data_IF_825587247440
#
_entry.id   IF_825587247440
#
_cell.length_a   1.000
_cell.length_b   1.000
_cell.length_c   1.000
_cell.angle_alpha   90.00
_cell.angle_beta   90.00
_cell.angle_gamma   90.00
#
_symmetry.space_group_name_H-M   'P 1'
#
loop_
_entity.id
_entity.type
_entity.pdbx_description
1 polymer ?
#
# COMPACT_ATOMS: atom_id res chain seq x y z
N UNK A 1 31.06 -1.16 -12.34
CA UNK A 1 29.84 -2.35 -10.96
C UNK A 1 28.83 -2.45 -12.60
N UNK A 2 28.21 -3.27 -12.31
CA UNK A 2 27.09 -3.63 -13.25
C UNK A 2 25.78 -2.58 -12.83
N UNK A 3 24.90 -2.64 -13.28
CA UNK A 3 23.83 -1.44 -12.83
C UNK A 3 22.51 -2.35 -12.04
N UNK A 4 22.49 -1.58 -10.62
CA UNK A 4 21.35 -2.46 -9.99
C UNK A 4 20.09 -2.90 -10.97
N UNK A 5 19.32 -3.84 -10.64
CA UNK A 5 18.61 -4.07 -11.47
C UNK A 5 16.93 -4.18 -10.44
N UNK A 6 16.10 -3.47 -11.16
CA UNK A 6 14.71 -3.20 -10.43
C UNK A 6 13.78 -3.95 -11.45
N UNK A 7 12.63 -4.65 -10.53
CA UNK A 7 11.33 -4.51 -11.23
C UNK A 7 10.23 -3.70 -10.66
N UNK A 8 9.73 -3.01 -11.32
CA UNK A 8 8.90 -2.32 -10.98
C UNK A 8 7.12 -2.38 -11.39
N UNK A 9 6.60 -2.86 -10.70
CA UNK A 9 5.26 -2.97 -10.29
C UNK A 9 4.03 -1.86 -10.34
N UNK A 10 3.66 -1.81 -11.43
CA UNK A 10 2.11 -0.84 -11.44
C UNK A 10 0.93 -1.75 -11.76
N UNK A 11 -0.43 -1.26 -11.33
CA UNK A 11 -1.19 -1.73 -11.22
C UNK A 11 -2.60 -0.77 -11.89
N UNK A 12 -2.96 -1.51 -12.62
CA UNK A 12 -3.98 -0.46 -13.59
C UNK A 12 -5.34 -1.15 -13.59
N UNK A 13 -6.30 0.02 -13.73
CA UNK A 13 -8.04 -0.44 -13.89
C UNK A 13 -8.49 1.24 -13.83
N UNK A 14 -8.75 1.45 -15.03
CA UNK A 14 -9.37 2.53 -16.05
C UNK A 14 -8.73 4.23 -15.76
N UNK A 15 -8.22 4.20 -14.81
CA UNK A 15 -7.21 5.66 -14.60
C UNK A 15 -5.94 5.50 -16.06
N UNK A 16 -6.01 5.57 -16.58
CA UNK A 16 -5.22 5.61 -18.12
C UNK A 16 -4.17 6.83 -18.25
N UNK A 17 -4.33 7.88 -18.07
CA UNK A 17 -3.62 9.01 -17.85
C UNK A 17 -3.11 9.00 -16.42
N UNK A 18 -3.10 8.73 -15.46
CA UNK A 18 -2.01 8.34 -14.42
C UNK A 18 -1.59 7.11 -14.43
N UNK A 19 -1.98 6.22 -15.30
CA UNK A 19 -1.18 4.91 -15.35
C UNK A 19 0.21 5.32 -16.21
N UNK A 20 -0.36 6.16 -17.27
CA UNK A 20 0.35 6.25 -18.41
C UNK A 20 1.96 7.52 -17.94
N UNK A 21 1.21 8.12 -17.00
CA UNK A 21 1.97 9.00 -16.49
C UNK A 21 3.02 8.40 -15.02
N UNK A 22 2.97 7.44 -14.12
CA UNK A 22 3.33 6.57 -13.85
C UNK A 22 4.18 5.49 -14.55
N UNK A 23 3.94 5.18 -15.67
CA UNK A 23 5.13 4.44 -16.23
C UNK A 23 6.39 5.04 -17.15
N UNK A 24 5.71 6.12 -17.94
CA UNK A 24 6.81 7.06 -18.11
C UNK A 24 8.22 7.96 -17.27
N UNK A 25 6.88 7.64 -15.67
CA UNK A 25 8.02 8.60 -14.57
C UNK A 25 9.22 7.12 -14.63
N UNK A 26 8.56 5.50 -14.57
CA UNK A 26 9.51 4.82 -14.16
C UNK A 26 10.70 4.59 -15.54
N UNK A 27 9.99 4.83 -16.18
CA UNK A 27 10.90 4.88 -17.74
C UNK A 27 12.12 5.67 -17.93
N UNK A 28 11.84 6.88 -17.21
CA UNK A 28 12.84 8.07 -17.44
C UNK A 28 13.64 7.73 -16.00
N UNK A 29 13.63 6.36 -15.07
CA UNK A 29 15.01 6.38 -14.36
C UNK A 29 15.67 6.04 -14.74
N UNK A 30 17.04 6.23 -14.21
CA UNK A 30 18.71 6.70 -14.51
C UNK A 30 18.94 5.53 -14.20
N UNK A 31 20.08 5.14 -14.26
CA UNK A 31 21.75 4.31 -13.18
C UNK A 31 20.88 2.90 -13.16
N UNK A 32 19.82 2.06 -13.49
CA UNK A 32 19.25 0.56 -13.41
C UNK A 32 18.60 0.25 -15.13
N UNK A 33 19.09 -1.31 -14.45
CA UNK A 33 18.38 -2.02 -15.27
C UNK A 33 17.32 -2.46 -14.97
N UNK A 34 15.66 -1.95 -15.67
CA UNK A 34 14.94 -1.88 -15.13
C UNK A 34 13.94 -2.46 -15.77
N UNK A 35 12.91 -3.18 -15.70
CA UNK A 35 11.87 -4.09 -16.08
C UNK A 35 10.26 -3.16 -15.44
N UNK A 36 9.76 -2.69 -16.34
CA UNK A 36 8.11 -1.99 -15.46
C UNK A 36 7.03 -3.48 -16.11
N UNK A 37 6.44 -3.98 -14.92
CA UNK A 37 5.75 -4.88 -15.24
C UNK A 37 4.24 -4.27 -14.49
N UNK A 38 3.38 -4.35 -15.43
CA UNK A 38 2.02 -3.53 -15.88
C UNK A 38 1.21 -4.98 -15.62
N UNK A 39 0.03 -4.72 -14.54
CA UNK A 39 -0.93 -5.60 -14.54
C UNK A 39 -2.12 -4.62 -14.73
N UNK A 40 -2.90 -4.67 -15.61
CA UNK A 40 -4.40 -4.31 -16.19
C UNK A 40 -5.32 -5.29 -15.64
N UNK A 41 -6.09 -4.66 -14.95
CA UNK A 41 -7.31 -5.66 -13.85
C UNK A 41 -8.70 -5.40 -14.29
N UNK A 42 -8.94 -5.50 -15.73
CA UNK A 42 -9.87 -5.88 -16.35
C UNK A 42 -10.58 -3.82 -17.01
N UNK A 43 -9.51 -3.19 -17.32
CA UNK A 43 -10.10 -1.95 -17.45
C UNK A 43 -11.24 -2.04 -18.66
N UNK A 44 -11.64 -1.01 -19.00
CA UNK A 44 -12.55 -0.47 -20.54
C UNK A 44 -12.12 -1.16 -21.92
N UNK A 45 -12.36 -1.23 -22.29
CA UNK A 45 -11.59 -1.77 -24.09
C UNK A 45 -10.45 -1.08 -24.11
N UNK A 46 -11.25 0.43 -24.16
CA UNK A 46 -10.37 1.86 -24.66
C UNK A 46 -9.77 2.06 -23.81
N UNK A 47 -9.37 2.01 -22.82
CA UNK A 47 -8.52 2.10 -21.46
C UNK A 47 -7.17 1.64 -21.99
N UNK A 48 -7.88 -0.13 -21.60
CA UNK A 48 -6.75 -1.31 -21.87
C UNK A 48 -6.20 -0.51 -23.43
N UNK A 49 -6.72 -0.73 -24.48
CA UNK A 49 -5.64 -0.35 -25.37
C UNK A 49 -4.94 1.04 -25.61
N UNK A 50 -5.08 1.77 -24.70
CA UNK A 50 -3.58 2.87 -24.46
C UNK A 50 -3.04 2.51 -23.83
N UNK A 51 -2.89 1.34 -22.95
CA UNK A 51 -2.32 1.27 -21.96
C UNK A 51 -0.81 0.12 -22.68
N UNK A 52 -2.00 -0.33 -23.33
CA UNK A 52 -1.27 -1.71 -24.52
C UNK A 52 -0.07 -1.02 -25.24
N UNK A 53 -0.85 0.10 -25.99
CA UNK A 53 0.04 0.55 -27.00
C UNK A 53 1.39 1.70 -26.22
N UNK A 54 0.93 2.35 -24.82
CA UNK A 54 2.20 3.06 -24.18
C UNK A 54 3.23 1.90 -24.01
N UNK A 55 2.94 0.65 -23.50
CA UNK A 55 3.66 -0.74 -23.21
C UNK A 55 4.39 -0.87 -24.13
N UNK A 56 3.97 -1.08 -25.79
CA UNK A 56 4.24 -1.89 -26.37
C UNK A 56 5.82 -1.11 -27.15
N UNK A 57 5.42 0.63 -26.71
CA UNK A 57 6.63 1.12 -27.28
C UNK A 57 8.19 1.14 -26.32
N UNK A 58 7.85 0.92 -25.17
CA UNK A 58 9.10 0.65 -24.17
C UNK A 58 9.60 -0.80 -23.95
N UNK A 59 10.56 -1.30 -24.75
CA UNK A 59 11.67 -2.82 -24.59
C UNK A 59 11.71 -3.38 -23.48
N UNK A 60 11.64 -2.47 -21.66
CA UNK A 60 11.96 -2.94 -20.84
C UNK A 60 10.20 -3.21 -20.16
N UNK A 61 9.50 -3.13 -20.84
CA UNK A 61 8.12 -2.83 -20.64
C UNK A 61 7.27 -4.12 -20.61
N UNK A 62 6.17 -4.85 -19.70
CA UNK A 62 5.59 -5.81 -20.12
C UNK A 62 4.08 -5.52 -19.19
N UNK A 63 3.47 -6.03 -20.16
CA UNK A 63 1.62 -6.10 -19.38
C UNK A 63 0.97 -7.20 -19.52
N UNK A 64 0.62 -7.29 -18.22
CA UNK A 64 -0.68 -8.59 -17.83
C UNK A 64 -1.78 -8.13 -17.97
N UNK A 65 -2.50 -8.53 -18.95
CA UNK A 65 -4.35 -8.31 -19.07
C UNK A 65 -4.84 -9.78 -17.54
N UNK A 66 -5.56 -8.75 -16.90
CA UNK A 66 -6.96 -9.70 -16.49
C UNK A 66 -8.29 -9.38 -16.99
N UNK A 67 -9.28 -10.16 -17.13
CA UNK A 67 -10.28 -10.34 -17.20
C UNK A 67 -11.70 -9.23 -16.13
N UNK A 68 -10.95 -9.21 -14.97
CA UNK A 68 -11.17 -8.72 -13.52
C UNK A 68 -10.33 -8.04 -12.95
N UNK A 69 -11.19 -7.23 -12.34
CA UNK A 69 -9.87 -7.02 -10.55
C UNK A 69 -9.85 -8.04 -9.73
N UNK A 70 -8.59 -8.11 -9.39
CA UNK A 70 -8.27 -8.91 -8.36
C UNK A 70 -8.19 -8.62 -7.42
N UNK A 71 -7.92 -7.12 -6.91
CA UNK A 71 -7.46 -6.49 -5.83
C UNK A 71 -5.56 -6.52 -5.81
N UNK A 72 -5.36 -5.81 -4.64
CA UNK A 72 -4.25 -4.98 -4.85
C UNK A 72 -3.31 -5.91 -4.57
N UNK A 73 -3.17 -6.86 -3.41
CA UNK A 73 -2.10 -7.61 -3.01
C UNK A 73 -2.15 -8.84 -4.37
N UNK A 74 -3.31 -9.62 -4.75
CA UNK A 74 -3.32 -10.12 -5.80
C UNK A 74 -2.91 -9.85 -7.56
N UNK A 75 -2.71 -8.93 -7.58
CA UNK A 75 -2.15 -7.92 -8.50
C UNK A 75 -1.08 -8.11 -8.20
N UNK A 76 -0.70 -7.42 -7.49
CA UNK A 76 1.12 -7.07 -7.38
C UNK A 76 1.65 -8.19 -7.11
N UNK A 77 1.24 -9.45 -6.77
CA UNK A 77 1.70 -10.63 -6.82
C UNK A 77 2.25 -11.32 -8.14
N UNK A 78 1.14 -11.18 -8.68
CA UNK A 78 0.90 -11.56 -10.39
C UNK A 78 2.03 -10.91 -11.10
N UNK A 79 2.34 -9.38 -10.81
CA UNK A 79 3.44 -8.49 -11.60
C UNK A 79 4.49 -8.98 -11.19
N UNK A 80 4.97 -9.06 -9.76
CA UNK A 80 6.27 -10.03 -8.76
C UNK A 80 6.61 -11.15 -9.87
N UNK A 81 5.64 -11.90 -9.83
CA UNK A 81 5.85 -13.60 -10.98
C UNK A 81 6.48 -13.17 -12.25
N UNK A 82 5.92 -12.11 -12.71
CA UNK A 82 6.68 -11.88 -14.31
C UNK A 82 7.95 -11.18 -14.06
N UNK A 83 8.73 -10.96 -13.42
CA UNK A 83 10.45 -10.57 -12.82
C UNK A 83 11.38 -11.36 -12.08
N UNK A 84 12.39 -11.05 -12.41
CA UNK A 84 13.42 -11.30 -11.60
C UNK A 84 13.98 -10.54 -10.95
N UNK A 85 14.26 -9.51 -11.35
CA UNK A 85 15.07 -8.49 -10.61
C UNK A 85 15.48 -8.52 -8.58
N UNK A 86 16.95 -8.40 -8.23
CA UNK A 86 16.62 -8.58 -6.62
C UNK A 86 15.79 -7.83 -6.01
N UNK A 87 15.09 -6.76 -6.57
CA UNK A 87 14.83 -5.59 -6.32
C UNK A 87 13.22 -5.21 -6.60
N UNK A 88 12.24 -5.18 -5.62
CA UNK A 88 10.86 -4.81 -6.62
C UNK A 88 10.32 -3.85 -5.93
N UNK A 89 9.96 -2.86 -6.56
CA UNK A 89 9.31 -1.45 -6.30
C UNK A 89 8.09 -1.93 -7.01
N UNK A 90 7.17 -1.41 -5.96
CA UNK A 90 5.63 -0.93 -6.14
C UNK A 90 5.58 0.84 -6.16
N UNK A 91 4.94 0.95 -7.15
CA UNK A 91 4.08 2.48 -7.44
C UNK A 91 2.69 2.31 -7.63
N UNK A 92 2.24 2.77 -7.42
CA UNK A 92 0.66 3.11 -7.34
C UNK A 92 0.63 4.13 -8.85
N UNK A 93 -0.80 3.16 -9.80
CA UNK A 93 -0.81 4.42 -10.56
C UNK A 93 -0.94 5.67 -10.79
N UNK A 94 -1.62 5.98 -9.59
CA UNK A 94 -1.72 8.08 -9.45
C UNK A 94 -0.61 7.88 -8.98
N UNK A 95 0.79 7.76 -8.60
CA UNK A 95 2.24 8.27 -8.36
C UNK A 95 3.06 8.32 -9.59
N UNK A 96 4.01 9.30 -9.27
CA UNK A 96 5.17 9.24 -10.48
C UNK A 96 6.71 9.48 -9.32
N UNK A 97 7.48 9.16 -9.90
CA UNK A 97 8.97 9.03 -9.22
C UNK A 97 9.39 10.60 -9.17
N UNK A 98 9.61 11.02 -7.60
CA UNK A 98 10.27 12.59 -7.63
C UNK A 98 11.32 12.71 -8.85
N UNK A 99 12.23 11.63 -8.39
CA UNK A 99 13.66 12.10 -9.35
C UNK A 99 14.23 11.00 -10.00
N UNK A 100 14.87 11.22 -11.01
CA UNK A 100 15.41 10.07 -12.17
C UNK A 100 16.64 9.17 -11.30
N UNK A 101 16.79 8.87 -10.13
CA UNK A 101 17.40 7.94 -9.39
C UNK A 101 16.85 7.12 -8.36
N UNK A 102 15.20 7.74 -8.21
CA UNK A 102 15.05 6.86 -6.85
C UNK A 102 14.89 5.23 -7.15
N UNK A 103 15.09 4.58 -7.97
CA UNK A 103 15.16 3.44 -7.95
C UNK A 103 16.33 2.73 -7.89
N UNK A 104 17.48 3.30 -8.54
CA UNK A 104 18.87 3.10 -8.39
C UNK A 104 19.20 3.19 -6.78
N UNK A 105 19.28 4.39 -5.87
CA UNK A 105 19.29 4.54 -4.88
C UNK A 105 18.10 3.72 -3.86
N UNK A 106 17.43 2.91 -4.62
CA UNK A 106 16.47 2.11 -3.19
C UNK A 106 17.48 0.92 -3.75
N UNK A 107 17.54 0.43 -4.88
CA UNK A 107 18.07 -1.16 -5.12
C UNK A 107 19.98 -0.30 -4.54
N UNK A 108 20.24 -0.04 -4.64
CA UNK A 108 21.31 0.58 -3.89
C UNK A 108 21.70 -0.08 -1.94
N UNK A 109 20.34 1.12 -1.72
CA UNK A 109 20.66 0.91 -0.21
C UNK A 109 19.98 -0.35 -0.26
N UNK A 110 19.31 -1.14 -0.59
CA UNK A 110 18.82 -2.61 -0.39
C UNK A 110 20.11 -3.46 -0.12
N UNK A 111 20.84 -3.44 -1.39
CA UNK A 111 22.01 -4.01 -1.34
C UNK A 111 23.06 -4.10 -0.37
N UNK A 112 23.61 -2.68 0.21
CA UNK A 112 24.31 -2.35 0.77
C UNK A 112 23.78 -2.25 2.47
N UNK A 113 22.63 -2.53 2.59
CA UNK A 113 22.44 -2.78 3.88
C UNK A 113 21.28 -3.95 3.96
N UNK A 114 22.42 -5.80 3.97
CA UNK A 114 21.52 -7.10 4.32
C UNK A 114 20.19 -6.71 5.29
N UNK A 115 20.44 -6.08 5.84
CA UNK A 115 19.69 -6.33 7.37
C UNK A 115 17.76 -5.32 7.30
N UNK A 116 18.36 -4.82 6.03
CA UNK A 116 17.00 -4.28 5.29
C UNK A 116 16.20 -5.18 4.45
N UNK A 117 14.95 -5.14 4.47
CA UNK A 117 13.78 -6.55 3.56
C UNK A 117 13.76 -5.29 2.86
N UNK A 118 12.74 -4.08 2.96
CA UNK A 118 12.07 -3.08 2.88
C UNK A 118 12.55 -1.60 2.59
N UNK A 119 12.15 -0.75 2.17
CA UNK A 119 12.19 0.74 2.06
C UNK A 119 11.37 1.29 1.82
N UNK A 120 10.85 2.23 2.73
CA UNK A 120 9.24 2.80 2.77
C UNK A 120 10.01 4.49 2.13
N UNK A 121 9.23 4.51 1.15
CA UNK A 121 9.15 6.22 0.47
C UNK A 121 8.45 6.94 0.94
N UNK A 122 9.39 8.63 0.83
CA UNK A 122 8.34 10.03 1.06
C UNK A 122 6.77 9.75 0.17
N UNK A 123 5.74 10.01 0.56
CA UNK A 123 4.70 10.37 -0.23
C UNK A 123 4.54 11.64 -0.16
N UNK A 124 4.60 12.01 -1.47
CA UNK A 124 4.46 13.53 -1.49
C UNK A 124 3.12 13.82 -2.51
N UNK A 125 2.41 14.98 -1.95
CA UNK A 125 1.23 15.57 -2.43
C UNK A 125 1.83 15.81 -4.07
N UNK A 126 1.23 15.31 -5.18
CA UNK A 126 1.72 16.08 -6.86
C UNK A 126 1.37 17.42 -6.96
N UNK A 127 0.51 17.99 -6.17
CA UNK A 127 0.33 19.17 -6.59
C UNK A 127 1.13 20.42 -5.73
N UNK A 128 1.20 20.06 -4.35
CA UNK A 128 1.99 21.14 -3.41
C UNK A 128 3.56 20.80 -3.18
N UNK A 129 3.75 19.24 -3.79
CA UNK A 129 5.68 18.76 -3.20
C UNK A 129 5.46 18.47 -1.70
N UNK A 130 4.83 18.97 -0.91
CA UNK A 130 4.65 18.45 0.52
C UNK A 130 4.44 17.57 1.16
N UNK A 131 4.57 16.73 2.29
CA UNK A 131 4.09 15.53 2.49
C UNK A 131 2.71 15.34 1.75
N UNK A 132 2.53 14.25 2.22
CA UNK A 132 0.79 13.82 1.96
C UNK A 132 0.21 12.86 3.48
N UNK A 133 -0.30 13.68 4.41
CA UNK A 133 -0.21 13.19 5.70
C UNK A 133 -1.53 12.57 5.17
N UNK A 134 -2.48 12.48 4.73
CA UNK A 134 -3.48 11.25 3.90
C UNK A 134 -2.66 9.78 3.59
N UNK A 135 -1.85 10.02 3.63
CA UNK A 135 -0.92 9.06 3.24
C UNK A 135 -0.12 8.32 4.02
N UNK A 136 0.28 9.21 5.16
CA UNK A 136 1.15 9.01 6.19
C UNK A 136 0.45 8.39 7.29
N UNK A 137 1.43 7.09 7.16
CA UNK A 137 0.75 5.74 7.66
C UNK A 137 2.13 5.30 9.34
N UNK A 138 2.45 6.53 9.50
CA UNK A 138 3.74 5.78 10.88
C UNK A 138 3.37 7.09 11.61
N UNK A 139 4.12 6.28 13.27
CA UNK A 139 3.97 7.18 14.11
C UNK A 139 4.20 8.18 14.37
N UNK A 140 3.25 9.39 15.59
CA UNK A 140 3.14 10.42 15.30
C UNK A 140 4.48 11.51 15.86
N UNK A 141 5.07 9.96 16.01
CA UNK A 141 6.83 11.06 16.71
C UNK A 141 7.52 10.69 15.60
N UNK A 142 7.67 9.95 14.71
CA UNK A 142 7.91 9.98 13.21
C UNK A 142 8.18 11.40 12.71
N UNK A 143 9.38 12.13 11.91
CA UNK A 143 9.29 13.17 11.12
C UNK A 143 9.39 12.19 9.42
N UNK A 144 8.68 13.03 8.56
CA UNK A 144 8.56 12.94 7.76
C UNK A 144 10.22 13.11 6.89
N UNK A 145 11.10 13.90 7.48
CA UNK A 145 12.36 14.94 7.02
C UNK A 145 13.32 13.60 7.49
N UNK A 146 13.31 12.64 8.35
CA UNK A 146 14.34 11.92 8.72
C UNK A 146 14.18 10.28 8.54
N UNK A 147 15.12 9.92 8.19
CA UNK A 147 15.35 8.55 7.96
C UNK A 147 14.57 7.60 9.51
N UNK A 148 14.55 6.77 9.77
CA UNK A 148 13.93 5.96 11.02
C UNK A 148 13.14 4.59 10.53
N UNK A 149 13.53 3.87 11.33
CA UNK A 149 13.25 2.32 11.77
C UNK A 149 11.45 2.29 11.03
N UNK A 150 11.20 1.25 10.25
CA UNK A 150 9.41 1.23 10.64
C UNK A 150 8.96 -0.03 10.81
N UNK A 151 8.39 -0.24 10.87
CA UNK A 151 7.11 -1.49 11.20
C UNK A 151 6.31 -2.05 10.01
N UNK A 152 6.29 -1.00 8.86
CA UNK A 152 5.57 -0.74 7.30
C UNK A 152 5.96 0.36 6.41
N UNK A 153 5.40 -0.09 5.80
CA UNK A 153 5.78 1.15 4.53
C UNK A 153 3.89 1.67 3.55
N UNK A 154 4.43 2.13 2.56
CA UNK A 154 3.25 2.82 2.68
C UNK A 154 3.05 2.69 0.96
N UNK A 155 1.74 1.48 0.68
CA UNK A 155 1.47 1.15 -0.43
C UNK A 155 1.30 1.85 -2.15
N UNK A 156 1.68 3.31 -1.90
CA UNK A 156 1.97 4.67 -3.09
C UNK A 156 3.44 4.45 -3.58
N UNK A 157 4.62 3.48 -2.78
CA UNK A 157 5.74 4.33 -2.75
C UNK A 157 7.00 3.21 -2.06
N UNK A 158 7.16 1.65 -2.44
CA UNK A 158 8.23 1.38 -1.83
C UNK A 158 9.09 0.65 -2.54
N UNK A 159 9.86 -0.07 -1.79
CA UNK A 159 11.01 -0.93 -2.42
C UNK A 159 11.27 -2.43 -1.20
N UNK A 160 11.54 -3.32 -2.18
CA UNK A 160 11.40 -4.69 -1.51
C UNK A 160 12.30 -5.68 -1.89
N UNK A 161 13.13 -6.23 -0.46
CA UNK A 161 14.18 -7.02 -1.38
C UNK A 161 13.36 -8.21 -1.43
N UNK A 162 13.40 -8.61 -2.75
CA UNK A 162 12.35 -10.15 -3.69
C UNK A 162 12.88 -11.18 -2.93
N UNK A 163 14.04 -11.64 -2.12
CA UNK A 163 13.72 -12.82 -1.59
C UNK A 163 13.06 -12.72 -0.41
N UNK A 164 13.27 -11.71 0.42
CA UNK A 164 12.51 -11.86 1.69
C UNK A 164 10.90 -11.85 1.59
N UNK A 165 10.42 -11.09 0.21
CA UNK A 165 9.40 -11.11 -0.53
C UNK A 165 8.71 -12.45 -0.55
N UNK A 166 9.42 -13.18 -1.43
CA UNK A 166 9.31 -14.70 -1.70
C UNK A 166 9.06 -15.64 -1.00
N UNK A 167 10.31 -15.46 0.55
CA UNK A 167 10.45 -16.08 2.00
C UNK A 167 9.36 -16.13 2.72
N UNK A 168 8.28 -14.74 2.47
CA UNK A 168 7.12 -15.02 3.31
C UNK A 168 5.71 -15.39 2.67
N UNK A 169 5.86 -15.59 1.49
CA UNK A 169 4.74 -16.34 0.33
C UNK A 169 4.26 -15.00 0.00
N UNK A 170 4.85 -13.84 -0.13
CA UNK A 170 4.33 -12.52 -0.86
C UNK A 170 2.97 -11.88 -0.18
N UNK A 171 2.24 -11.24 -0.74
CA UNK A 171 1.01 -10.26 -0.38
C UNK A 171 -0.19 -11.54 -0.08
N UNK A 172 -0.60 -11.52 1.43
CA UNK A 172 -2.06 -12.41 1.65
C UNK A 172 -2.94 -11.47 0.79
N UNK A 173 -3.26 -12.36 -0.49
CA UNK A 173 -4.51 -11.96 -1.32
C UNK A 173 -5.91 -11.93 -1.09
N UNK A 174 -5.93 -12.48 0.19
CA UNK A 174 -7.41 -12.83 1.13
C UNK A 174 -7.84 -11.03 0.99
N UNK A 175 -6.60 -10.06 1.22
CA UNK A 175 -7.02 -9.06 2.05
C UNK A 175 -7.43 -8.38 0.46
N UNK A 176 -7.34 -8.73 -0.20
CA UNK A 176 -8.10 -7.51 -1.67
C UNK A 176 -7.66 -6.16 -1.83
N UNK A 177 -7.73 -5.60 -0.77
CA UNK A 177 -7.41 -3.90 -0.41
C UNK A 177 -7.52 -3.79 1.05
N UNK A 178 -6.66 -2.88 0.89
CA UNK A 178 -6.10 -2.00 2.42
C UNK A 178 -5.35 -2.98 3.48
N UNK A 179 -4.14 -3.07 4.00
CA UNK A 179 -3.79 -3.98 5.11
C UNK A 179 -3.23 -5.03 5.13
N UNK A 180 -2.74 -4.60 3.68
CA UNK A 180 -1.78 -6.29 2.62
C UNK A 180 -0.33 -5.79 3.20
N UNK A 181 -0.10 -4.49 3.31
CA UNK A 181 1.52 -3.91 3.25
C UNK A 181 1.50 -4.29 5.09
N UNK A 182 1.09 -4.18 5.75
CA UNK A 182 1.23 -4.37 7.29
C UNK A 182 1.50 -5.96 7.05
N UNK A 183 0.53 -6.77 6.81
CA UNK A 183 0.74 -8.03 6.85
C UNK A 183 1.95 -8.50 6.41
N UNK A 184 2.20 -8.12 5.04
CA UNK A 184 3.81 -8.48 4.81
C UNK A 184 5.04 -7.96 5.50
N UNK A 185 4.75 -7.17 5.83
CA UNK A 185 5.75 -6.02 6.66
C UNK A 185 5.77 -7.14 7.95
N UNK A 186 4.84 -7.40 8.43
CA UNK A 186 5.00 -8.31 9.53
C UNK A 186 5.79 -9.44 9.50
N UNK A 187 5.41 -10.36 8.65
CA UNK A 187 5.83 -11.30 8.13
C UNK A 187 7.26 -11.17 7.87
N UNK A 188 8.12 -10.41 7.06
CA UNK A 188 9.15 -9.79 6.56
C UNK A 188 10.34 -9.84 7.87
N UNK A 189 9.88 -8.75 8.66
CA UNK A 189 10.18 -8.62 10.36
C UNK A 189 10.50 -9.48 10.66
N UNK A 190 9.49 -10.62 10.79
CA UNK A 190 9.55 -12.21 11.70
C UNK A 190 10.70 -12.62 11.10
N UNK A 191 11.04 -13.02 10.23
CA UNK A 191 12.62 -13.81 9.12
C UNK A 191 13.90 -12.46 10.22
N UNK A 192 13.90 -11.69 11.21
CA UNK A 192 14.94 -10.70 11.85
C UNK A 192 14.95 -9.83 10.92
N UNK A 193 14.62 -9.05 9.97
CA UNK A 193 15.04 -8.16 9.32
C UNK A 193 14.16 -7.11 9.60
N UNK A 194 14.68 -6.26 8.86
CA UNK A 194 14.31 -4.59 8.93
C UNK A 194 13.59 -3.63 8.30
N UNK A 195 12.78 -3.13 8.37
CA UNK A 195 12.36 -1.47 7.24
C UNK A 195 12.48 -0.38 7.85
N UNK A 196 13.24 0.44 6.73
CA UNK A 196 13.32 1.69 6.83
C UNK A 196 12.65 2.80 6.20
N UNK A 197 12.22 3.61 6.34
CA UNK A 197 11.60 5.30 6.02
C UNK A 197 13.02 5.77 5.42
N UNK A 198 12.90 6.36 4.30
CA UNK A 198 13.59 6.93 3.76
C UNK A 198 13.19 8.20 2.61
N UNK A 199 13.88 9.24 3.32
CA UNK A 199 12.86 10.59 2.55
C UNK A 199 13.50 11.10 1.62
N UNK A 200 14.99 10.49 1.19
CA UNK A 200 15.32 10.93 0.13
C UNK A 200 15.12 9.63 -1.48
N UNK A 201 14.26 9.19 -0.89
CA UNK A 201 13.46 8.20 -1.74
C UNK A 201 12.05 9.07 -1.84
N UNK A 202 11.60 9.77 -2.83
CA UNK A 202 10.10 10.02 -2.86
C UNK A 202 9.21 9.52 -3.99
N UNK A 203 8.04 9.85 -4.01
CA UNK A 203 6.65 10.05 -5.03
C UNK A 203 5.59 10.91 -4.80
N UNK A 204 5.65 11.68 -6.27
CA UNK A 204 4.87 12.33 -6.12
C UNK A 204 3.19 11.31 -6.31
N UNK A 205 2.34 11.80 -5.53
CA UNK A 205 1.26 10.85 -5.27
C UNK A 205 -0.38 11.90 -5.87
N UNK A 206 -0.60 11.62 -6.95
CA UNK A 206 -2.10 12.64 -7.12
C UNK A 206 -3.27 12.11 -6.48
N UNK A 207 -3.47 13.12 -5.04
CA UNK A 207 -4.38 12.56 -4.55
C UNK A 207 -5.69 13.62 -4.91
N UNK A 208 -6.52 13.25 -5.72
CA UNK A 208 -7.82 13.80 -6.09
C UNK A 208 -8.62 13.56 -5.16
N UNK A 209 -9.84 14.31 -5.17
CA UNK A 209 -10.91 14.02 -4.40
C UNK A 209 -11.69 13.03 -5.18
N UNK A 210 -11.77 12.73 -6.64
CA UNK A 210 -12.57 12.26 -7.27
C UNK A 210 -11.92 10.48 -7.08
N UNK A 211 -10.30 10.29 -6.83
CA UNK A 211 -9.74 9.52 -7.07
C UNK A 211 -9.65 8.84 -5.56
N UNK A 212 -10.39 9.71 -4.59
CA UNK A 212 -10.48 8.78 -3.22
C UNK A 212 -11.64 7.80 -3.45
N UNK A 213 -11.15 6.69 -3.07
CA UNK A 213 -12.23 5.95 -2.63
C UNK A 213 -12.93 6.20 -1.37
N UNK A 214 -14.47 6.33 -1.68
CA UNK A 214 -14.89 7.10 -0.34
C UNK A 214 -15.17 5.55 0.46
N UNK A 215 -15.33 6.56 1.50
CA UNK A 215 -15.88 5.31 2.65
C UNK A 215 -16.80 4.96 2.59
N UNK A 216 -17.94 5.50 2.12
CA UNK A 216 -19.67 4.57 1.43
C UNK A 216 -19.11 4.07 0.68
N UNK A 217 -17.72 3.99 -0.29
CA UNK A 217 -17.91 3.02 -1.71
C UNK A 217 -17.34 1.85 -1.57
N UNK A 218 -17.64 1.04 -0.19
CA UNK A 218 -16.95 0.15 -0.05
C UNK A 218 -15.43 -0.21 0.69
N UNK A 219 -14.86 1.18 0.79
CA UNK A 219 -13.69 0.81 1.55
C UNK A 219 -13.61 0.62 3.28
N UNK A 220 -14.41 1.33 3.58
CA UNK A 220 -14.90 0.92 4.94
C UNK A 220 -15.32 -0.26 5.20
N UNK A 221 -16.23 -1.07 4.69
CA UNK A 221 -16.87 -2.64 4.24
C UNK A 221 -15.00 -3.64 4.50
N UNK A 222 -13.78 -3.08 3.52
CA UNK A 222 -12.54 -3.66 3.21
C UNK A 222 -12.05 -3.64 4.48
N UNK A 223 -12.18 -2.08 4.84
CA UNK A 223 -11.27 -1.78 6.23
C UNK A 223 -11.65 -2.99 7.34
N UNK A 224 -12.75 -2.96 7.80
CA UNK A 224 -12.93 -3.46 8.86
C UNK A 224 -13.04 -4.90 8.78
N UNK A 225 -13.45 -5.78 7.65
CA UNK A 225 -13.00 -7.07 7.38
C UNK A 225 -11.90 -7.28 7.42
N UNK A 226 -10.64 -6.43 6.87
CA UNK A 226 -9.02 -6.63 7.17
C UNK A 226 -8.59 -6.81 8.41
N UNK A 227 -9.04 -5.21 8.92
CA UNK A 227 -8.72 -5.07 10.37
C UNK A 227 -8.99 -6.63 11.20
N UNK A 228 -10.57 -6.94 10.96
CA UNK A 228 -10.35 -7.94 12.39
C UNK A 228 -10.21 -9.06 11.32
N UNK A 229 -9.75 -9.48 10.39
CA UNK A 229 -8.64 -10.87 9.86
C UNK A 229 -7.45 -10.80 10.30
N UNK A 230 -6.74 -9.76 10.33
CA UNK A 230 -5.07 -9.32 10.53
C UNK A 230 -4.83 -9.45 12.11
N UNK A 231 -5.91 -8.90 12.77
CA UNK A 231 -6.13 -8.97 14.35
C UNK A 231 -6.31 -10.57 14.74
N UNK A 232 -6.74 -11.52 14.04
CA UNK A 232 -7.10 -12.77 14.46
C UNK A 232 -5.97 -13.42 13.78
N UNK A 233 -5.14 -13.11 12.50
CA UNK A 233 -4.05 -13.85 12.45
C UNK A 233 -2.81 -13.19 12.95
N UNK A 234 -3.00 -12.71 13.75
CA UNK A 234 -1.70 -12.15 14.69
C UNK A 234 -1.73 -12.68 16.10
N UNK A 235 -2.68 -13.63 16.46
CA UNK A 235 -3.24 -13.84 17.99
C UNK A 235 -3.99 -12.99 18.76
N UNK A 236 -5.01 -11.73 18.26
CA UNK A 236 -5.62 -11.69 19.08
C UNK A 236 -6.48 -12.16 19.68
N UNK A 237 -6.90 -12.30 21.23
CA UNK A 237 -7.96 -12.81 21.70
C UNK A 237 -9.21 -12.94 21.77
N UNK A 238 -10.15 -13.77 21.42
CA UNK A 238 -11.86 -13.42 21.24
C UNK A 238 -12.28 -12.38 21.83
N UNK A 239 -11.98 -11.84 23.25
CA UNK A 239 -12.62 -10.57 23.79
C UNK A 239 -11.96 -9.39 23.05
N UNK A 240 -10.82 -9.40 22.51
CA UNK A 240 -10.26 -8.14 21.79
C UNK A 240 -10.62 -8.24 20.44
N UNK A 241 -11.32 -8.95 19.73
CA UNK A 241 -11.55 -9.69 18.52
C UNK A 241 -13.00 -8.63 18.67
N UNK A 242 -13.85 -9.19 19.19
CA UNK A 242 -15.37 -8.70 19.80
C UNK A 242 -15.20 -7.49 20.01
N UNK A 243 -14.87 -6.76 21.09
CA UNK A 243 -14.73 -5.63 21.51
C UNK A 243 -14.38 -4.59 20.06
N UNK A 244 -12.90 -5.06 19.27
CA UNK A 244 -13.28 -4.56 17.86
C UNK A 244 -14.96 -4.81 16.88
N UNK A 245 -14.50 -5.66 16.95
CA UNK A 245 -15.90 -5.71 15.57
C UNK A 245 -16.82 -4.41 16.57
N UNK A 246 -17.00 -4.67 17.58
CA UNK A 246 -18.39 -3.94 18.17
C UNK A 246 -17.90 -2.22 18.00
N UNK A 247 -16.55 -1.93 17.95
CA UNK A 247 -15.94 -0.69 17.92
C UNK A 247 -16.24 -0.31 16.43
N UNK A 248 -15.71 -1.07 15.73
CA UNK A 248 -16.24 -0.80 14.55
C UNK A 248 -17.51 -0.71 13.69
N UNK A 249 -18.47 -0.93 14.17
CA UNK A 249 -19.56 -1.27 14.26
C UNK A 249 -20.47 0.24 14.57
N UNK A 250 -20.12 0.72 16.14
CA UNK A 250 -20.41 1.51 16.57
C UNK A 250 -19.49 3.28 15.73
N UNK A 251 -18.92 2.79 15.12
CA UNK A 251 -17.53 3.62 14.72
C UNK A 251 -18.52 4.14 13.15
N UNK A 252 -18.95 3.09 12.31
CA UNK A 252 -19.74 2.95 11.57
C UNK A 252 -21.32 3.33 11.14
N UNK A 253 -21.76 3.37 12.45
CA UNK A 253 -22.85 4.12 12.76
C UNK A 253 -23.06 5.56 13.08
N UNK A 254 -22.08 5.62 13.59
CA UNK A 254 -21.89 6.96 14.25
C UNK A 254 -21.29 8.18 12.92
N UNK A 255 -21.25 7.27 11.66
CA UNK A 255 -20.47 7.83 10.58
C UNK A 255 -21.84 7.96 9.34
N UNK A 256 -22.53 7.42 10.00
CA UNK A 256 -23.80 7.00 8.35
C UNK A 256 -23.99 5.25 7.54
N UNK A 257 -22.26 5.13 7.79
CA UNK A 257 -22.11 3.62 7.44
C UNK A 257 -21.98 2.42 7.91
N UNK A 258 -22.95 2.07 9.50
CA UNK A 258 -22.95 1.01 9.86
C UNK A 258 -23.43 -0.33 9.21
N UNK A 259 -23.97 -0.16 8.07
CA UNK A 259 -24.51 -1.68 7.12
C UNK A 259 -22.74 -1.95 6.41
N UNK A 260 -22.21 -1.12 6.43
CA UNK A 260 -20.41 -1.14 5.79
C UNK A 260 -19.90 -1.89 6.88
N UNK A 261 -19.87 -1.89 7.82
CA UNK A 261 -19.00 -1.87 9.17
C UNK A 261 -20.28 -3.79 9.45
N UNK A 262 -21.32 -3.32 9.82
CA UNK A 262 -21.84 -4.78 9.87
C UNK A 262 -21.23 -6.17 8.72
N UNK A 263 -21.49 -5.59 7.64
CA UNK A 263 -20.91 -6.55 6.41
C UNK A 263 -19.36 -6.91 6.68
N UNK A 264 -18.57 -5.85 6.81
CA UNK A 264 -17.57 -6.02 6.87
C UNK A 264 -17.11 -7.12 8.51
N UNK A 265 -17.96 -7.46 9.27
CA UNK A 265 -17.46 -7.98 10.75
C UNK A 265 -18.48 -9.75 9.59
N UNK A 266 -19.54 -9.41 9.30
CA UNK A 266 -19.77 -10.69 8.69
C UNK A 266 -18.83 -11.13 7.99
N UNK A 267 -18.01 -11.07 7.38
CA UNK A 267 -17.27 -11.36 5.94
C UNK A 267 -16.19 -11.47 6.27
N UNK A 268 -15.43 -10.92 7.73
CA UNK A 268 -14.18 -11.35 8.32
C UNK A 268 -14.59 -12.57 8.68
N UNK A 269 -15.71 -13.64 8.99
CA UNK A 269 -15.55 -15.30 10.07
C UNK A 269 -14.86 -15.71 8.99
N UNK A 270 -15.69 -16.04 7.52
CA UNK A 270 -14.84 -16.69 7.00
C UNK A 270 -13.43 -17.45 6.85
N UNK A 271 -13.28 -15.84 6.51
CA UNK A 271 -11.36 -15.52 6.66
C UNK A 271 -10.89 -15.94 7.86
N UNK A 272 -11.12 -15.64 8.80
CA UNK A 272 -10.61 -16.34 10.70
C UNK A 272 -10.63 -17.77 10.23
N UNK A 273 -12.39 -18.18 10.08
CA UNK A 273 -12.30 -20.16 9.95
C UNK A 273 -11.51 -20.77 9.09
N UNK A 274 -11.36 -20.09 7.98
CA UNK A 274 -10.38 -20.72 6.84
C UNK A 274 -8.75 -20.97 7.35
N UNK A 275 -8.85 -19.58 7.90
CA UNK A 275 -7.16 -19.46 8.69
C UNK A 275 -7.23 -20.48 9.99
N UNK A 276 -7.91 -21.09 10.81
CA UNK A 276 -7.90 -21.78 11.93
C UNK A 276 -8.29 -22.81 11.07
N UNK A 277 -8.69 -23.31 10.20
CA UNK A 277 -8.52 -24.81 9.98
C UNK A 277 -6.94 -24.83 8.97
N UNK A 278 -5.72 -23.90 8.54
CA UNK A 278 -4.54 -23.93 8.12
C UNK A 278 -3.42 -24.10 9.29
N UNK A 279 -2.62 -25.18 9.65
CA UNK A 279 -2.13 -25.11 10.68
C UNK A 279 -0.29 -24.51 10.16
N UNK A 280 -0.53 -24.69 8.76
CA UNK A 280 0.81 -24.59 7.88
C UNK A 280 1.08 -22.57 7.89
N UNK A 281 -0.53 -22.39 7.55
CA UNK A 281 -0.61 -21.13 7.42
C UNK A 281 -0.32 -20.28 8.62
N UNK A 282 -1.09 -20.50 9.99
CA UNK A 282 -0.87 -20.13 11.29
C UNK A 282 0.51 -19.87 11.85
N UNK A 283 1.17 -20.84 11.47
CA UNK A 283 2.97 -20.87 11.77
C UNK A 283 3.60 -20.02 11.19
N UNK A 284 3.52 -19.01 9.65
CA UNK A 284 3.73 -17.75 9.34
C UNK A 284 3.27 -17.18 9.56
N UNK A 285 2.16 -17.14 10.66
CA UNK A 285 1.40 -15.37 11.09
C UNK A 285 2.09 -15.76 12.89
N UNK A 286 2.98 -16.61 13.28
CA UNK A 286 3.06 -16.55 15.01
C UNK A 286 4.39 -15.93 14.86
N UNK A 287 4.31 -14.45 15.08
CA UNK A 287 5.90 -13.24 15.86
C UNK A 287 6.12 -13.85 16.84
N UNK A 288 7.80 -13.60 16.45
CA UNK A 288 8.41 -13.94 17.76
C UNK A 288 8.44 -13.06 19.18
N UNK A 289 8.83 -13.96 20.08
CA UNK A 289 8.88 -12.51 21.10
C UNK A 289 9.89 -11.10 20.78
N UNK A 290 10.95 -11.65 19.93
CA UNK A 290 11.67 -10.62 19.29
C UNK A 290 11.18 -9.50 18.66
N UNK A 291 10.21 -10.00 17.40
CA UNK A 291 9.46 -9.37 16.38
C UNK A 291 8.46 -8.46 17.05
N UNK A 292 7.92 -9.02 18.09
CA UNK A 292 6.80 -7.96 19.04
C UNK A 292 7.53 -7.26 19.72
N UNK A 293 8.81 -7.14 20.30
CA UNK A 293 9.10 -6.39 21.38
C UNK A 293 9.91 -5.32 20.41
N UNK A 294 10.44 -5.49 18.83
CA UNK A 294 10.74 -4.27 18.02
C UNK A 294 9.31 -3.73 17.25
N UNK A 295 8.50 -4.42 16.93
CA UNK A 295 6.90 -3.63 16.94
C UNK A 295 6.68 -2.55 17.79
N UNK A 296 6.54 -2.68 19.06
CA UNK A 296 6.44 -2.17 20.17
C UNK A 296 7.10 -0.69 20.49
N UNK A 297 8.69 -0.73 20.20
CA UNK A 297 9.84 -0.35 20.33
C UNK A 297 9.41 0.83 18.99
N UNK A 298 9.46 0.94 17.97
CA UNK A 298 8.72 1.28 16.49
C UNK A 298 7.68 2.26 16.51
N UNK A 299 6.59 1.34 17.73
CA UNK A 299 5.23 1.90 17.67
C UNK A 299 5.19 2.24 19.08
N UNK A 300 5.36 3.12 19.93
CA UNK A 300 5.18 3.10 21.12
C UNK A 300 3.36 3.12 21.63
N UNK A 301 2.79 3.52 20.82
CA UNK A 301 1.22 3.65 20.79
C UNK A 301 0.41 2.34 21.03
N UNK A 302 1.51 1.31 20.64
CA UNK A 302 0.60 -0.31 21.20
C UNK A 302 0.62 -0.62 22.37
N UNK A 303 1.59 0.19 23.35
CA UNK A 303 1.51 0.23 24.77
C UNK A 303 -0.11 0.76 25.18
N UNK A 304 -0.33 1.18 24.67
CA UNK A 304 -1.47 2.46 25.13
C UNK A 304 -1.78 1.25 26.22
N UNK A 305 -3.46 1.63 26.96
CA UNK A 305 -4.00 1.25 27.46
C UNK A 305 -5.53 1.03 26.63
N UNK A 306 -6.13 -0.25 26.23
CA UNK A 306 -6.80 -0.48 25.92
C UNK A 306 -8.32 0.65 25.60
N UNK A 307 -8.47 0.94 26.84
CA UNK A 307 -9.57 2.29 26.53
C UNK A 307 -8.99 3.46 25.87
N UNK A 308 -8.06 3.70 25.79
CA UNK A 308 -7.30 4.66 24.80
C UNK A 308 -7.26 4.13 22.52
N UNK A 309 -6.64 2.87 22.95
CA UNK A 309 -6.94 2.48 21.26
C UNK A 309 -8.99 2.46 21.31
N UNK A 310 -9.49 2.03 22.31
CA UNK A 310 -11.19 1.78 21.76
C UNK A 310 -11.41 3.58 21.78
N UNK A 311 -11.06 4.68 22.34
CA UNK A 311 -11.51 6.03 22.30
C UNK A 311 -10.90 5.89 20.79
N UNK A 312 -9.94 5.81 20.29
CA UNK A 312 -9.45 6.20 18.70
C UNK A 312 -10.18 5.60 17.90
N UNK A 313 -10.34 4.66 18.25
CA UNK A 313 -11.58 3.90 17.28
C UNK A 313 -12.58 4.79 16.53
N UNK A 314 -13.59 4.99 18.04
CA UNK A 314 -14.46 5.54 17.92
C UNK A 314 -14.46 7.13 17.65
N UNK A 315 -13.22 7.82 17.47
CA UNK A 315 -13.16 8.77 16.53
C UNK A 315 -13.87 8.98 15.12
N UNK A 316 -14.42 10.21 14.62
CA UNK A 316 -15.01 10.03 13.46
C UNK A 316 -14.11 10.12 12.38
N UNK A 317 -14.31 9.55 11.17
CA UNK A 317 -13.87 9.10 10.42
C UNK A 317 -13.35 10.40 9.71
N UNK A 318 -11.83 10.77 9.23
CA UNK A 318 -11.81 11.81 8.08
C UNK A 318 -12.38 12.39 7.17
N UNK A 319 -13.45 13.84 7.69
CA UNK A 319 -14.49 14.12 6.50
C UNK A 319 -13.45 15.35 5.42
N UNK A 320 -13.75 14.91 4.24
CA UNK A 320 -12.94 16.11 3.22
C UNK A 320 -13.40 17.11 4.18
N UNK A 321 -12.12 18.13 3.44
CA UNK A 321 -12.43 19.82 4.21
C UNK A 321 -12.78 20.42 2.83
N UNK A 322 -13.29 21.22 3.31
CA UNK A 322 -14.48 21.94 2.44
C UNK A 322 -13.25 22.97 1.26
N UNK A 323 -12.24 22.96 2.29
CA UNK A 323 -10.70 23.27 1.46
C UNK A 323 -10.17 23.08 0.14
N UNK A 324 -10.08 21.94 0.29
CA UNK A 324 -9.61 20.53 -0.96
C UNK A 324 -10.64 20.74 -1.99
N UNK A 325 -12.40 21.09 -1.46
CA UNK A 325 -13.55 21.07 -2.21
C UNK A 325 -13.49 22.31 -3.52
N UNK A 326 -12.93 23.13 -2.70
CA UNK A 326 -12.29 24.56 -3.52
C UNK A 326 -11.19 24.75 -4.36
N UNK A 327 -10.27 23.55 -3.74
CA UNK A 327 -8.96 23.52 -4.91
C UNK A 327 -9.45 23.11 -5.84
N UNK A 328 -9.78 21.93 -6.39
CA UNK A 328 -10.35 20.93 -7.30
C UNK A 328 -11.70 21.93 -8.32
N UNK A 329 -12.09 22.58 -7.44
CA UNK A 329 -13.32 23.49 -8.80
C UNK A 329 -12.36 24.90 -9.64
N UNK A 330 -11.78 25.06 -8.88
CA UNK A 330 -10.25 26.29 -9.28
C UNK A 330 -10.07 25.65 -10.51
N UNK A 331 -9.16 24.63 -10.58
CA UNK A 331 -8.43 24.04 -11.81
C UNK A 331 -9.61 23.37 -12.91
N UNK A 332 -10.59 23.23 -12.75
CA UNK A 332 -12.01 22.59 -13.69
C UNK A 332 -12.45 24.08 -14.34
N UNK A 333 -11.62 25.48 -14.25
CA UNK A 333 -12.54 26.36 -14.60
C UNK A 333 -11.27 27.54 -15.56
N UNK A 334 -9.86 26.27 -15.69
CA UNK A 334 -9.30 27.23 -17.18
C UNK A 334 -8.81 26.07 -18.01
N UNK A 335 -9.86 25.34 -18.59
CA UNK A 335 -9.63 25.00 -19.81
C UNK A 335 -10.91 25.22 -20.51
N UNK A 336 -11.74 26.52 -20.78
CA UNK A 336 -12.42 26.73 -21.57
C UNK A 336 -12.40 27.94 -22.36
N UNK A 337 -11.56 28.23 -22.86
CA UNK A 337 -11.01 29.52 -23.84
C UNK A 337 -9.92 29.69 -23.97
N UNK A 338 -9.71 29.36 -25.15
CA UNK A 338 -8.79 29.77 -26.63
C UNK A 338 -9.84 29.59 -27.41
N UNK A 339 -10.15 29.99 -28.42
CA UNK A 339 -11.14 30.46 -30.34
C UNK A 339 -10.18 29.21 -31.19
#
# INVERSE_FOLDING_TARGET
MSLPKVDVIILSWNRVEDTLAAIASAAAQRDVELKILVVDQGSEPQNLARVEAAVAELPCARLLRLMRNVGVPAGRNLAAAMGNAPTIVALDSDAEFADPRVLARAAELLETRPELCAVGFAILNYFTGETDWSSWDYPNHCSPDREFMATRFVGAGHAIRRRSFEAVGAYDERLMFCGEELDVCYRMLNLGQRISYVPSLAVLHKVTLEQRVFWEGGRYFQTVRNALYTLYKYQTGWLRLSVAAVAFVLRGLRNGIGRQAARGVLASIPLCVSFARDPQRKAMYQLSPETWGYIRECEPSRRDPWSSKLRRQLTPLPRQSSADARAASSTSTHEVGVG
#
